data_IF_276941793609
#
_entry.id   IF_276941793609
#
_cell.length_a   1.000
_cell.length_b   1.000
_cell.length_c   1.000
_cell.angle_alpha   90.00
_cell.angle_beta   90.00
_cell.angle_gamma   90.00
#
_symmetry.space_group_name_H-M   'P 1'
#
loop_
_entity.id
_entity.type
_entity.pdbx_description
1 polymer ?
#
# COMPACT_ATOMS: atom_id res chain seq x y z
N UNK A 1 -18.46 17.24 11.46
CA UNK A 1 -18.12 16.12 10.28
C UNK A 1 -16.85 15.78 11.01
N UNK A 2 -16.72 14.60 11.32
CA UNK A 2 -15.22 14.44 11.51
C UNK A 2 -14.97 12.59 11.85
N UNK A 3 -14.23 12.79 10.12
CA UNK A 3 -14.01 11.03 9.83
C UNK A 3 -12.34 11.37 11.07
N UNK A 4 -12.15 10.32 11.72
CA UNK A 4 -11.23 9.62 12.07
C UNK A 4 -10.50 9.22 11.14
N UNK A 5 -9.61 9.59 10.13
CA UNK A 5 -8.78 9.23 9.17
C UNK A 5 -8.41 8.13 9.41
N UNK A 6 -8.43 6.99 9.86
CA UNK A 6 -7.81 5.48 9.87
C UNK A 6 -6.72 5.42 8.77
N UNK A 7 -5.76 4.80 8.95
CA UNK A 7 -4.43 4.51 7.80
C UNK A 7 -5.28 3.96 6.81
N UNK A 8 -5.31 4.12 5.58
CA UNK A 8 -5.70 3.54 4.55
C UNK A 8 -4.53 2.49 3.78
N UNK A 9 -4.94 1.64 3.08
CA UNK A 9 -4.00 0.51 2.57
C UNK A 9 -2.65 1.28 1.59
N UNK A 10 -3.68 2.20 0.63
CA UNK A 10 -2.71 3.05 0.42
C UNK A 10 -1.38 3.83 0.71
N UNK A 11 -1.91 4.34 2.33
CA UNK A 11 -1.23 5.22 2.82
C UNK A 11 0.44 4.26 3.37
N UNK A 12 0.06 2.57 3.49
CA UNK A 12 1.05 1.52 3.65
C UNK A 12 1.77 1.37 2.97
N UNK A 13 1.16 1.66 1.70
CA UNK A 13 1.33 1.01 0.14
C UNK A 13 2.68 2.13 -0.18
N UNK A 14 2.09 3.25 -0.13
CA UNK A 14 3.30 4.23 -0.41
C UNK A 14 4.27 4.75 0.79
N UNK A 15 4.73 4.10 1.87
CA UNK A 15 5.52 3.62 2.87
C UNK A 15 6.10 2.83 2.28
N UNK A 16 6.16 1.69 1.97
CA UNK A 16 6.71 0.63 1.46
C UNK A 16 7.94 1.10 0.33
N UNK A 17 6.83 1.93 -0.76
CA UNK A 17 7.39 2.45 -1.94
C UNK A 17 8.45 3.46 -1.64
N UNK A 18 8.36 4.62 -0.90
CA UNK A 18 9.49 5.17 -0.26
C UNK A 18 11.02 4.51 0.32
N UNK A 19 10.03 3.49 0.88
CA UNK A 19 11.40 2.52 1.38
C UNK A 19 12.23 1.59 0.56
N UNK A 20 11.16 1.23 0.00
CA UNK A 20 11.75 -0.10 -1.75
C UNK A 20 10.77 0.71 -3.01
N UNK A 21 11.37 1.54 -3.50
CA UNK A 21 11.05 1.88 -4.50
C UNK A 21 10.81 0.82 -6.32
N UNK A 22 9.53 0.91 -6.48
CA UNK A 22 9.47 -0.15 -7.28
C UNK A 22 9.66 -0.21 -8.90
N UNK A 23 10.58 0.81 -9.05
CA UNK A 23 11.33 1.02 -10.29
C UNK A 23 12.59 -0.05 -10.33
N UNK A 24 12.99 -0.50 -8.99
CA UNK A 24 13.77 -1.32 -8.71
C UNK A 24 13.59 -2.57 -9.49
N UNK A 25 12.21 -3.40 -9.72
CA UNK A 25 11.83 -4.28 -9.93
C UNK A 25 12.16 -4.33 -11.76
N UNK A 26 12.75 -5.78 -11.60
CA UNK A 26 12.37 -6.10 -13.05
C UNK A 26 10.77 -6.07 -13.92
N UNK A 27 11.33 -6.24 -14.99
CA UNK A 27 10.22 -5.85 -16.17
C UNK A 27 9.09 -6.75 -16.16
N UNK A 28 9.68 -8.15 -15.88
CA UNK A 28 8.76 -9.09 -15.35
C UNK A 28 7.98 -9.41 -13.95
N UNK A 29 8.66 -8.98 -13.45
CA UNK A 29 7.67 -8.73 -11.76
C UNK A 29 6.14 -7.70 -11.90
N UNK A 30 5.29 -8.36 -11.36
CA UNK A 30 3.98 -7.46 -10.70
C UNK A 30 3.92 -7.57 -9.23
N UNK A 31 4.44 -6.05 -9.14
CA UNK A 31 4.68 -5.39 -7.71
C UNK A 31 3.85 -4.82 -7.18
N UNK A 32 3.53 -4.18 -6.12
CA UNK A 32 2.67 -3.23 -5.77
C UNK A 32 1.43 -4.25 -5.00
N UNK A 33 -0.23 -3.28 -5.56
CA UNK A 33 -1.00 -3.99 -4.86
C UNK A 33 -1.88 -4.41 -5.71
N UNK A 34 -1.72 -5.90 -5.77
CA UNK A 34 -2.18 -6.80 -6.06
C UNK A 34 -3.34 -6.68 -6.52
N UNK A 35 -4.52 -6.81 -5.15
CA UNK A 35 -5.63 -7.68 -5.60
C UNK A 35 -6.10 -6.76 -3.84
N UNK A 36 -7.37 -5.85 -4.25
CA UNK A 36 -8.26 -5.17 -3.10
C UNK A 36 -8.44 -3.68 -3.31
N UNK A 37 -9.07 -3.02 -2.54
CA UNK A 37 -9.24 -1.62 -2.77
C UNK A 37 -7.76 -0.89 -2.20
N UNK A 38 -7.16 0.06 -2.59
CA UNK A 38 -6.19 0.82 -1.63
C UNK A 38 -6.91 2.08 -1.15
N UNK A 39 -8.22 2.64 -1.03
CA UNK A 39 -9.28 3.32 -0.25
C UNK A 39 -9.59 2.68 1.57
N UNK A 40 -9.83 1.09 1.20
CA UNK A 40 -9.91 0.54 2.33
C UNK A 40 -9.11 0.78 3.70
N UNK A 41 -10.04 0.49 4.76
CA UNK A 41 -9.11 1.05 6.15
C UNK A 41 -8.22 -0.33 6.87
N UNK A 42 -6.64 -0.05 6.58
CA UNK A 42 -5.60 -0.18 7.20
C UNK A 42 -6.06 -0.93 8.78
N UNK A 43 -5.85 -2.56 9.21
CA UNK A 43 -6.29 -2.73 10.48
C UNK A 43 -4.95 -3.12 11.12
N UNK A 44 -4.53 -4.41 10.67
CA UNK A 44 -3.65 -4.82 10.60
C UNK A 44 -2.93 -5.41 9.05
N UNK A 45 -1.73 -6.00 9.75
CA UNK A 45 -0.54 -6.46 8.45
C UNK A 45 -0.20 -7.58 9.02
N UNK A 46 -0.06 -8.32 8.02
CA UNK A 46 0.29 -10.40 8.13
C UNK A 46 1.34 -10.55 6.72
N UNK A 47 2.85 -10.61 7.51
CA UNK A 47 3.56 -10.93 6.51
C UNK A 47 4.11 -12.32 6.55
#
# INVERSE_FOLDING_TARGET
MMVKKGQRIQDLIGLVHQLYDPALAEDWDNVGLQVGDPGAPLEKVLV
#
